data_IF_040906070920
#
_entry.id   IF_040906070920
#
_cell.length_a   1.000
_cell.length_b   1.000
_cell.length_c   1.000
_cell.angle_alpha   90.00
_cell.angle_beta   90.00
_cell.angle_gamma   90.00
#
_symmetry.space_group_name_H-M   'P 1'
#
loop_
_entity.id
_entity.type
_entity.pdbx_description
1 polymer ?
#
# COMPACT_ATOMS: atom_id res chain seq x y z
N UNK A 1 2.04 7.71 9.75
CA UNK A 1 1.38 8.82 8.81
C UNK A 1 1.24 8.00 7.65
N UNK A 2 -0.45 8.39 7.37
CA UNK A 2 -0.83 7.21 6.46
C UNK A 2 -0.30 7.66 4.88
N UNK A 3 0.29 6.45 4.58
CA UNK A 3 0.72 5.86 3.15
C UNK A 3 0.05 6.20 2.20
N UNK A 4 -0.81 6.21 0.51
CA UNK A 4 -0.96 5.67 -0.26
C UNK A 4 -0.71 5.50 -0.90
N UNK A 5 -0.04 3.79 -1.61
CA UNK A 5 0.64 3.37 -2.58
C UNK A 5 -0.19 3.37 -3.84
N UNK A 6 -0.35 3.79 -4.97
CA UNK A 6 -0.89 3.80 -6.20
C UNK A 6 0.63 2.70 -7.22
N UNK A 7 -0.16 1.49 -7.27
CA UNK A 7 0.80 0.81 -8.48
C UNK A 7 1.12 -0.04 -7.08
N UNK A 8 0.76 -1.75 -7.08
CA UNK A 8 1.60 -2.25 -6.56
C UNK A 8 2.74 -3.23 -6.71
N UNK A 9 3.61 -2.64 -7.55
CA UNK A 9 4.37 -3.45 -8.67
C UNK A 9 5.55 -3.82 -8.10
N UNK A 10 7.21 -3.52 -9.18
CA UNK A 10 7.86 -4.03 -8.34
C UNK A 10 8.98 -3.02 -7.73
N UNK A 11 8.05 -1.65 -7.69
CA UNK A 11 8.73 -0.41 -6.57
C UNK A 11 7.76 0.09 -5.74
N UNK A 12 6.30 -0.18 -5.78
CA UNK A 12 5.25 0.19 -4.58
C UNK A 12 5.32 -0.83 -4.06
N UNK A 13 5.42 -2.16 -4.26
CA UNK A 13 5.19 -3.13 -3.50
C UNK A 13 6.65 -3.51 -2.16
N UNK A 14 7.62 -3.11 -2.46
CA UNK A 14 8.99 -3.10 -1.62
C UNK A 14 8.93 -1.73 -1.04
N UNK A 15 8.61 -1.04 -1.72
CA UNK A 15 8.67 0.52 -1.05
C UNK A 15 7.49 1.04 0.11
N UNK A 16 6.48 -0.04 -0.52
CA UNK A 16 5.32 0.32 1.28
C UNK A 16 5.50 -0.60 2.31
N UNK A 17 6.21 -2.10 1.91
CA UNK A 17 6.31 -2.70 2.99
C UNK A 17 7.76 -2.08 3.74
N UNK A 18 8.69 -1.35 3.44
CA UNK A 18 9.79 -0.82 4.38
C UNK A 18 8.70 0.72 4.89
N UNK A 19 8.03 0.84 4.30
CA UNK A 19 6.87 2.12 5.27
C UNK A 19 6.06 1.87 6.48
N UNK A 20 5.80 0.94 5.92
CA UNK A 20 5.12 -0.48 6.71
C UNK A 20 6.01 -0.64 8.21
N UNK A 21 7.27 -1.30 7.74
CA UNK A 21 8.14 -1.56 8.74
C UNK A 21 8.28 -0.71 9.29
N UNK A 22 8.31 0.64 9.06
CA UNK A 22 8.95 2.02 9.42
C UNK A 22 7.96 2.65 10.38
N UNK A 23 7.26 1.97 10.64
CA UNK A 23 6.01 2.51 11.48
C UNK A 23 4.86 3.25 10.96
N UNK A 24 4.89 3.11 9.75
CA UNK A 24 3.97 4.08 9.09
C UNK A 24 2.47 3.08 8.67
N UNK A 25 1.03 3.47 8.11
CA UNK A 25 0.02 2.54 7.92
C UNK A 25 -0.50 3.26 6.26
N UNK A 26 0.05 1.67 5.96
CA UNK A 26 -0.13 1.50 4.19
C UNK A 26 -0.90 0.96 3.74
N UNK A 27 -1.75 2.01 2.76
CA UNK A 27 -3.14 1.13 1.80
C UNK A 27 -1.99 1.09 0.33
N UNK A 28 -1.81 -0.37 0.14
CA UNK A 28 -1.52 -0.57 -1.11
C UNK A 28 -2.51 -0.42 -2.10
N UNK A 29 -2.68 -0.41 -3.61
CA UNK A 29 -3.60 -0.27 -4.50
C UNK A 29 -2.91 -0.71 -5.70
N UNK A 30 -3.67 -0.99 -6.98
CA UNK A 30 -3.43 -1.25 -8.36
C UNK A 30 -4.76 -1.53 -9.05
N UNK A 31 -3.86 -1.48 -10.41
CA UNK A 31 -5.47 -1.94 -11.37
C UNK A 31 -5.85 -3.24 -10.87
N UNK A 32 -5.15 -3.91 -10.82
CA UNK A 32 -5.44 -5.52 -10.19
C UNK A 32 -5.30 -5.73 -8.88
N UNK A 33 -7.03 -5.46 -8.28
CA UNK A 33 -7.16 -6.23 -6.77
C UNK A 33 -6.20 -6.73 -5.92
N UNK A 34 -6.20 -8.11 -6.74
CA UNK A 34 -4.92 -8.98 -6.35
C UNK A 34 -3.66 -8.72 -5.87
N UNK A 35 -3.27 -7.93 -6.26
CA UNK A 35 -1.64 -7.49 -6.85
C UNK A 35 -2.06 -6.75 -5.56
N UNK A 36 -3.04 -5.83 -4.98
CA UNK A 36 -2.91 -5.14 -3.84
C UNK A 36 -3.18 -5.68 -2.71
N UNK A 37 -3.73 -6.63 -2.65
CA UNK A 37 -4.00 -7.39 -1.78
C UNK A 37 -2.92 -8.46 -1.56
N UNK A 38 -2.05 -8.90 -2.22
CA UNK A 38 -0.80 -9.84 -1.98
C UNK A 38 0.14 -8.94 -1.65
N UNK A 39 0.14 -7.49 -1.74
CA UNK A 39 1.46 -6.43 -1.39
C UNK A 39 1.00 -6.34 0.24
N UNK A 40 -0.01 -6.09 0.38
CA UNK A 40 -0.86 -5.52 1.61
C UNK A 40 -0.57 -7.15 2.58
N UNK A 41 -0.98 -8.15 2.45
CA UNK A 41 -0.46 -9.64 3.17
C UNK A 41 1.00 -9.83 3.57
N UNK A 42 2.03 -9.70 2.69
CA UNK A 42 3.39 -9.41 2.67
C UNK A 42 3.74 -8.43 3.26
N UNK A 43 2.56 -7.70 3.61
CA UNK A 43 3.84 -5.96 4.45
C UNK A 43 3.66 -6.91 6.37
N UNK A 44 3.16 -7.60 6.82
CA UNK A 44 2.84 -8.37 7.83
C UNK A 44 2.42 -7.24 9.02
N UNK A 45 2.58 -5.88 8.51
CA UNK A 45 2.05 -4.90 9.75
C UNK A 45 0.95 -4.27 9.27
N UNK A 46 0.77 -3.11 10.16
CA UNK A 46 -0.41 -2.02 9.91
C UNK A 46 -0.48 -2.07 7.71
N UNK A 47 -0.82 -2.54 7.35
CA UNK A 47 -1.00 -2.44 5.88
C UNK A 47 -2.90 -3.06 5.34
N UNK A 48 -3.03 -2.20 4.19
CA UNK A 48 -4.42 -3.03 3.44
C UNK A 48 -4.17 -2.58 2.12
N UNK A 49 -5.23 -3.29 1.49
CA UNK A 49 -5.23 -3.73 -0.32
C UNK A 49 -6.47 -2.56 -0.36
N UNK A 50 -6.51 -2.01 -1.89
CA UNK A 50 -7.68 -1.43 -1.97
C UNK A 50 -7.46 -0.83 -3.02
N UNK A 51 -8.45 -0.27 -4.09
CA UNK A 51 -8.34 0.83 -5.24
C UNK A 51 -7.40 1.87 -5.44
N UNK A 52 -7.55 2.87 -6.22
CA UNK A 52 -6.80 3.60 -6.21
C UNK A 52 -7.07 4.88 -5.44
N UNK A 53 -8.61 5.12 -5.84
CA UNK A 53 -9.32 6.03 -5.34
C UNK A 53 -9.29 6.15 -4.00
N UNK A 54 -9.10 4.56 -3.11
CA UNK A 54 -9.06 4.76 -1.59
C UNK A 54 -7.80 4.59 -1.19
N UNK A 55 -6.68 4.50 -1.80
CA UNK A 55 -5.18 4.81 -1.66
C UNK A 55 -4.98 6.41 -1.79
N UNK A 56 -5.72 7.29 -2.94
CA UNK A 56 -5.68 8.41 -2.70
C UNK A 56 -6.13 9.26 -1.40
N UNK A 57 -7.54 8.77 -1.27
CA UNK A 57 -8.31 9.62 -0.15
C UNK A 57 -7.73 9.22 1.55
N UNK A 58 -6.99 7.54 1.44
CA UNK A 58 -6.64 7.05 2.73
C UNK A 58 -5.13 7.84 3.12
N UNK A 59 -4.12 8.20 2.02
CA UNK A 59 -3.26 8.91 2.10
C UNK A 59 -3.10 10.46 2.49
N UNK A 60 -2.19 10.86 3.51
CA UNK A 60 -1.94 11.87 3.56
C UNK A 60 -0.59 12.18 2.61
N UNK A 61 0.09 11.30 2.25
CA UNK A 61 0.81 10.97 1.47
C UNK A 61 0.51 9.89 0.18
N UNK A 62 0.63 10.48 -1.30
CA UNK A 62 0.26 9.63 -2.05
C UNK A 62 1.26 8.64 -3.41
#
# INVERSE_FOLDING_TARGET
MRVGIVGSGRLGAPLGRLLAAAGHDVLFSDARPARAEEAAHAAERQAGGGSPIEAARFGEVV
#
